data_IF_856194508592
#
_entry.id   IF_856194508592
#
_cell.length_a   1.000
_cell.length_b   1.000
_cell.length_c   1.000
_cell.angle_alpha   90.00
_cell.angle_beta   90.00
_cell.angle_gamma   90.00
#
_symmetry.space_group_name_H-M   'P 1'
#
loop_
_entity.id
_entity.type
_entity.pdbx_description
1 polymer ?
#
# COMPACT_ATOMS: atom_id res chain seq x y z
N UNK A 1 15.03 21.74 2.67
CA UNK A 1 14.97 21.31 3.63
C UNK A 1 15.28 19.88 3.93
N UNK A 2 15.91 19.45 4.53
CA UNK A 2 16.40 18.12 4.71
C UNK A 2 15.55 17.53 6.31
N UNK A 3 14.30 16.80 5.80
CA UNK A 3 13.84 16.38 6.80
C UNK A 3 14.89 15.05 7.88
N UNK A 4 14.29 15.43 9.32
CA UNK A 4 14.85 14.59 10.07
C UNK A 4 14.35 12.77 9.80
N UNK A 5 15.60 11.94 9.62
CA UNK A 5 15.67 10.58 8.91
C UNK A 5 14.33 10.23 9.46
N UNK A 6 13.80 10.23 10.49
CA UNK A 6 12.78 9.54 11.26
C UNK A 6 11.06 10.21 10.43
N UNK A 7 11.24 11.39 10.40
CA UNK A 7 9.94 12.22 9.63
C UNK A 7 9.29 10.69 8.02
N UNK A 8 9.49 10.75 7.46
CA UNK A 8 8.66 9.91 6.22
C UNK A 8 8.36 8.17 6.96
N UNK A 9 9.57 8.09 8.01
CA UNK A 9 9.18 7.08 8.95
C UNK A 9 8.00 6.91 9.72
N UNK A 10 7.42 7.81 10.19
CA UNK A 10 6.60 8.34 11.23
C UNK A 10 5.40 8.16 10.44
N UNK A 11 5.57 9.03 8.96
CA UNK A 11 4.60 9.04 8.20
C UNK A 11 3.92 8.19 7.39
N UNK A 12 4.79 7.07 7.46
CA UNK A 12 4.53 5.67 7.23
C UNK A 12 3.54 4.91 8.16
N UNK A 13 4.10 5.20 9.36
CA UNK A 13 3.62 4.19 10.83
C UNK A 13 2.26 5.04 10.57
N UNK A 14 2.18 6.26 10.57
CA UNK A 14 0.85 6.83 10.95
C UNK A 14 -0.21 6.30 9.78
N UNK A 15 0.30 6.31 8.59
CA UNK A 15 -0.42 6.10 7.59
C UNK A 15 -0.43 4.48 7.59
N UNK A 16 0.27 3.57 8.13
CA UNK A 16 -0.16 2.33 8.32
C UNK A 16 -1.39 1.99 9.40
N UNK A 17 -1.64 2.66 10.32
CA UNK A 17 -2.43 2.98 11.35
C UNK A 17 -4.22 3.19 10.77
N UNK A 18 -4.21 4.10 10.38
CA UNK A 18 -4.85 4.16 9.38
C UNK A 18 -5.19 3.34 8.41
N UNK A 19 -4.60 2.58 8.11
CA UNK A 19 -5.16 1.66 7.26
C UNK A 19 -5.23 0.02 7.96
N UNK A 20 -4.87 -0.11 9.58
CA UNK A 20 -5.16 -0.84 10.58
C UNK A 20 -6.57 -0.86 10.73
N UNK A 21 -6.98 0.81 10.90
CA UNK A 21 -8.21 1.06 11.21
C UNK A 21 -9.59 0.51 10.28
N UNK A 22 -8.77 0.40 8.91
CA UNK A 22 -9.91 0.56 8.02
C UNK A 22 -10.94 -1.31 8.07
N UNK A 23 -9.78 -2.18 8.62
CA UNK A 23 -10.38 -3.41 8.54
C UNK A 23 -11.96 -3.44 9.47
N UNK A 24 -11.82 -2.63 10.93
CA UNK A 24 -13.29 -2.38 11.19
C UNK A 24 -14.26 -2.10 10.53
N UNK A 25 -14.15 -1.68 9.54
CA UNK A 25 -14.86 -0.60 9.01
C UNK A 25 -15.48 -1.29 7.63
N UNK A 26 -14.32 -1.95 6.84
CA UNK A 26 -14.87 -2.22 5.57
C UNK A 26 -15.15 -3.53 4.90
N UNK A 27 -16.17 -4.28 6.50
CA UNK A 27 -16.39 -5.28 6.13
C UNK A 27 -18.17 -4.87 6.15
N UNK A 28 -18.15 -4.39 6.94
CA UNK A 28 -19.66 -3.96 6.86
C UNK A 28 -20.17 -2.87 5.62
N UNK A 29 -19.31 -2.55 4.87
CA UNK A 29 -19.27 -2.19 3.55
C UNK A 29 -19.29 -2.38 2.31
N UNK A 30 -18.48 -3.45 2.14
CA UNK A 30 -18.27 -4.88 1.27
C UNK A 30 -19.45 -5.42 1.23
N UNK A 31 -20.17 -5.81 2.13
CA UNK A 31 -20.94 -6.85 2.36
C UNK A 31 -22.62 -6.52 1.62
N UNK A 32 -22.68 -4.86 1.19
CA UNK A 32 -23.63 -4.43 1.18
C UNK A 32 -23.75 -4.17 -0.32
N UNK A 33 -22.22 -4.01 -0.98
CA UNK A 33 -22.35 -3.75 -2.59
C UNK A 33 -20.98 -4.29 -3.17
N UNK A 34 -21.44 -4.52 -4.68
CA UNK A 34 -20.20 -5.45 -5.44
C UNK A 34 -18.86 -4.67 -4.84
N UNK A 35 -17.68 -5.34 -5.20
CA UNK A 35 -16.35 -4.84 -5.38
C UNK A 35 -15.67 -4.12 -5.61
N UNK A 36 -16.12 -4.02 -7.46
CA UNK A 36 -15.75 -2.95 -8.76
C UNK A 36 -16.51 -1.86 -7.53
N UNK A 37 -17.84 -1.66 -7.78
CA UNK A 37 -18.61 -0.81 -7.56
C UNK A 37 -18.14 0.06 -6.49
N UNK A 38 -17.80 -0.50 -5.42
CA UNK A 38 -17.03 0.06 -4.33
C UNK A 38 -15.73 0.70 -4.31
N UNK A 39 -15.15 0.18 -5.02
CA UNK A 39 -13.62 0.75 -5.08
C UNK A 39 -13.91 1.88 -6.46
N UNK A 40 -14.58 1.70 -7.00
CA UNK A 40 -15.17 2.06 -8.07
C UNK A 40 -15.18 4.02 -7.67
N UNK A 41 -16.38 3.61 -6.89
CA UNK A 41 -16.63 5.00 -6.15
C UNK A 41 -15.98 5.62 -5.18
N UNK A 42 -15.02 4.86 -4.22
CA UNK A 42 -14.06 5.35 -3.68
C UNK A 42 -12.78 6.12 -4.50
N UNK A 43 -12.57 5.70 -5.28
CA UNK A 43 -11.59 5.89 -5.95
C UNK A 43 -11.67 6.94 -6.57
N UNK A 44 -12.58 7.41 -7.44
CA UNK A 44 -13.21 8.39 -7.87
C UNK A 44 -13.50 9.71 -6.90
N UNK A 45 -13.82 9.66 -6.00
CA UNK A 45 -13.84 10.46 -4.82
C UNK A 45 -12.52 10.59 -4.30
N UNK A 46 -11.64 9.59 -4.15
CA UNK A 46 -10.04 10.35 -3.80
C UNK A 46 -10.05 11.01 -5.09
N UNK A 47 -9.89 10.63 -6.34
CA UNK A 47 -9.07 11.08 -7.31
C UNK A 47 -9.70 12.69 -7.68
N UNK A 48 -11.12 12.67 -7.35
CA UNK A 48 -11.80 14.14 -7.68
C UNK A 48 -11.04 14.85 -6.44
N UNK A 49 -10.83 14.32 -5.19
CA UNK A 49 -9.99 15.22 -3.95
C UNK A 49 -8.75 15.77 -4.31
N UNK A 50 -7.99 15.01 -4.61
CA UNK A 50 -6.59 15.17 -4.93
C UNK A 50 -6.45 15.48 -6.10
N UNK A 51 -7.51 16.00 -6.85
CA UNK A 51 -7.15 16.90 -8.18
C UNK A 51 -7.57 18.23 -7.97
N UNK A 52 -8.13 18.40 -6.63
CA UNK A 52 -9.37 19.79 -6.25
C UNK A 52 -7.85 20.20 -5.44
N UNK A 53 -6.81 19.34 -4.62
CA UNK A 53 -5.85 20.12 -3.42
C UNK A 53 -4.78 19.81 -4.27
N UNK A 54 -4.31 19.17 -5.29
CA UNK A 54 -2.96 19.77 -6.25
C UNK A 54 -3.41 20.17 -7.57
N UNK A 55 -3.61 21.09 -8.05
CA UNK A 55 -3.76 21.18 -9.54
C UNK A 55 -2.48 21.55 -9.76
N UNK A 56 -2.25 21.94 -9.08
CA UNK A 56 -0.85 22.93 -9.84
C UNK A 56 0.19 21.69 -9.97
N UNK A 57 0.35 21.32 -8.70
CA UNK A 57 1.59 19.95 -8.90
C UNK A 57 1.37 18.92 -9.75
N UNK A 58 -0.13 18.69 -10.34
CA UNK A 58 -0.01 17.68 -11.63
C UNK A 58 0.28 18.49 -12.88
N UNK A 59 -0.20 19.78 -13.17
CA UNK A 59 0.12 20.49 -14.08
C UNK A 59 2.01 20.64 -14.04
N UNK A 60 2.26 20.29 -13.03
CA UNK A 60 4.22 20.93 -13.36
C UNK A 60 4.52 19.66 -13.60
N UNK A 61 3.90 18.54 -13.21
CA UNK A 61 4.72 16.97 -13.80
C UNK A 61 5.53 16.73 -15.30
N UNK A 62 4.09 17.71 -15.88
CA UNK A 62 4.88 17.53 -17.84
C UNK A 62 4.20 15.99 -18.25
N UNK A 63 4.87 15.91 -19.90
CA UNK A 63 4.29 14.15 -20.18
C UNK A 63 5.00 13.12 -19.78
N UNK A 64 6.36 12.59 -18.82
CA UNK A 64 6.95 11.95 -18.45
C UNK A 64 6.02 11.84 -17.21
N UNK A 65 5.89 12.79 -15.69
CA UNK A 65 5.52 12.30 -14.90
C UNK A 65 4.26 11.88 -14.97
N UNK A 66 3.07 12.36 -15.92
CA UNK A 66 1.74 12.46 -16.07
C UNK A 66 1.70 10.63 -16.38
N UNK A 67 2.58 10.21 -17.33
CA UNK A 67 2.87 8.78 -17.70
C UNK A 67 3.29 8.06 -16.73
N UNK A 68 4.34 8.05 -15.98
CA UNK A 68 4.63 7.24 -14.69
C UNK A 68 3.83 7.43 -13.96
N UNK A 69 2.78 8.21 -13.35
CA UNK A 69 1.43 8.24 -12.38
C UNK A 69 0.67 8.12 -12.77
N UNK A 70 0.62 7.54 -13.99
CA UNK A 70 -0.99 6.65 -14.84
C UNK A 70 -0.34 4.91 -14.44
N UNK A 71 0.76 5.06 -15.13
CA UNK A 71 1.13 3.37 -15.13
C UNK A 71 1.49 2.50 -13.59
N UNK A 72 1.94 3.73 -12.81
CA UNK A 72 1.82 3.01 -11.37
C UNK A 72 0.24 3.33 -10.47
N UNK A 73 -0.38 4.20 -11.03
CA UNK A 73 -2.21 3.90 -10.59
C UNK A 73 -2.44 2.85 -11.29
N UNK A 74 -1.88 2.34 -12.31
CA UNK A 74 -2.66 1.20 -12.97
C UNK A 74 -2.34 -0.52 -12.74
N UNK A 75 -1.46 -0.09 -11.92
CA UNK A 75 -0.65 -0.99 -11.57
C UNK A 75 -1.18 -1.27 -10.13
N UNK A 76 -1.16 0.30 -8.70
CA UNK A 76 -1.80 -0.31 -7.78
C UNK A 76 -3.35 -0.85 -8.50
N UNK A 77 -4.33 -0.16 -9.16
CA UNK A 77 -5.43 -0.18 -9.16
C UNK A 77 -6.00 -1.88 -9.58
N UNK A 78 -5.00 -2.69 -10.42
CA UNK A 78 -5.21 -4.16 -10.65
C UNK A 78 -4.65 -5.01 -9.59
N UNK A 79 -3.94 -4.14 -8.55
CA UNK A 79 -3.64 -4.92 -7.24
C UNK A 79 -5.03 -5.04 -6.49
N UNK A 80 -5.13 -3.89 -6.29
CA UNK A 80 -6.39 -3.39 -5.16
C UNK A 80 -7.76 -4.37 -5.65
N UNK A 81 -7.86 -4.55 -7.37
CA UNK A 81 -9.12 -5.43 -7.60
C UNK A 81 -8.59 -6.63 -7.57
N UNK A 82 -7.45 -7.68 -7.03
CA UNK A 82 -7.11 -8.69 -7.19
C UNK A 82 -7.68 -8.88 -5.90
N UNK A 83 -6.73 -7.75 -4.93
CA UNK A 83 -6.83 -8.04 -3.26
C UNK A 83 -8.30 -7.93 -3.02
N UNK A 84 -9.19 -7.19 -3.27
CA UNK A 84 -10.78 -7.22 -3.04
C UNK A 84 -11.73 -7.93 -3.42
N UNK A 85 -11.27 -8.57 -4.47
CA UNK A 85 -12.05 -9.94 -5.17
C UNK A 85 -11.25 -11.25 -4.16
N UNK A 86 -10.00 -11.23 -4.06
CA UNK A 86 -9.58 -12.69 -3.30
C UNK A 86 -9.99 -12.52 -1.85
N UNK A 87 -9.96 -11.13 -0.88
CA UNK A 87 -10.86 -11.01 0.32
C UNK A 87 -11.87 -11.50 0.38
N UNK A 88 -13.32 -11.35 -0.58
CA UNK A 88 -14.47 -12.32 -0.93
C UNK A 88 -14.29 -13.43 -0.59
N UNK A 89 -13.47 -14.60 -1.38
CA UNK A 89 -13.29 -15.86 -1.22
C UNK A 89 -12.47 -16.80 -0.15
N UNK A 90 -11.52 -15.56 0.97
CA UNK A 90 -11.29 -16.21 2.09
C UNK A 90 -11.39 -15.42 3.25
N UNK A 91 -10.93 -15.89 4.38
CA UNK A 91 -10.76 -15.12 5.38
C UNK A 91 -9.77 -13.85 5.42
N UNK A 92 -10.10 -12.91 5.91
CA UNK A 92 -9.39 -11.50 6.12
C UNK A 92 -8.27 -12.03 6.54
N UNK A 93 -7.73 -12.45 7.31
CA UNK A 93 -6.59 -13.00 8.21
C UNK A 93 -5.59 -13.41 7.46
N UNK A 94 -6.35 -14.04 6.69
CA UNK A 94 -5.09 -14.85 5.23
C UNK A 94 -4.69 -13.95 4.36
N UNK A 95 -6.13 -12.95 3.80
CA UNK A 95 -5.97 -12.24 3.03
C UNK A 95 -4.91 -11.15 3.57
N UNK A 96 -5.15 -10.60 4.60
CA UNK A 96 -3.94 -9.50 5.28
C UNK A 96 -2.32 -10.55 5.07
N UNK A 97 -2.30 -11.69 5.83
CA UNK A 97 -1.03 -12.41 5.41
C UNK A 97 -0.60 -12.28 3.86
N UNK A 98 -1.22 -13.01 2.94
CA UNK A 98 -0.89 -13.01 1.02
C UNK A 98 -0.66 -11.73 0.80
N UNK A 99 -1.48 -10.78 1.40
CA UNK A 99 -0.92 -8.94 0.72
C UNK A 99 0.16 -8.70 1.66
N UNK A 100 0.51 -9.14 2.51
CA UNK A 100 1.84 -8.75 3.23
C UNK A 100 3.04 -8.95 2.69
N UNK A 101 2.75 -9.96 2.01
CA UNK A 101 3.94 -10.90 1.58
C UNK A 101 4.67 -10.08 0.23
N UNK A 102 4.10 -8.78 -0.05
CA UNK A 102 4.58 -7.68 -0.71
C UNK A 102 6.28 -7.49 -0.28
N UNK A 103 6.31 -7.48 1.22
CA UNK A 103 7.48 -7.09 1.78
C UNK A 103 8.32 -8.14 1.49
N UNK A 104 8.36 -9.47 0.66
CA UNK A 104 9.13 -10.19 0.57
C UNK A 104 9.29 -9.88 -1.22
N UNK A 105 8.14 -9.66 -1.76
CA UNK A 105 8.79 -9.61 -2.88
C UNK A 105 8.68 -8.53 -3.43
N UNK A 106 9.29 -7.41 -2.43
CA UNK A 106 9.58 -5.42 -3.30
C UNK A 106 10.87 -6.25 -2.89
N UNK A 107 11.83 -6.36 -2.42
CA UNK A 107 13.91 -6.74 -2.38
C UNK A 107 14.02 -7.79 -3.34
N UNK A 108 13.29 -8.79 -3.70
CA UNK A 108 13.32 -9.93 -4.54
C UNK A 108 13.06 -8.85 -6.42
N UNK A 109 12.08 -8.54 -6.68
CA UNK A 109 11.56 -7.44 -7.71
C UNK A 109 12.51 -5.97 -7.86
N UNK A 110 13.50 -5.30 -6.72
CA UNK A 110 14.08 -4.41 -6.87
C UNK A 110 15.29 -4.76 -7.35
N UNK A 111 15.94 -6.28 -7.03
CA UNK A 111 16.86 -7.04 -7.36
C UNK A 111 16.74 -7.13 -8.53
N UNK A 112 15.52 -7.81 -9.32
CA UNK A 112 15.24 -8.49 -10.41
C UNK A 112 15.60 -7.47 -11.88
N UNK A 113 14.41 -6.33 -10.99
CA UNK A 113 14.67 -5.26 -11.77
C UNK A 113 15.61 -4.28 -12.48
N UNK A 114 15.61 -3.22 -11.36
CA UNK A 114 16.73 -2.73 -10.80
C UNK A 114 18.56 -2.51 -10.46
N UNK A 115 18.75 -4.16 -10.62
CA UNK A 115 20.05 -4.60 -10.17
C UNK A 115 20.37 -4.20 -9.06
N UNK A 116 19.20 -3.85 -8.50
CA UNK A 116 19.60 -3.79 -6.67
C UNK A 116 20.57 -4.59 -6.04
N UNK A 117 21.50 -4.48 -5.02
CA UNK A 117 22.27 -5.49 -4.11
C UNK A 117 21.90 -5.14 -2.93
N UNK A 118 21.20 -6.03 -1.88
CA UNK A 118 20.36 -6.33 -0.87
C UNK A 118 21.92 -6.57 0.10
N UNK A 119 21.37 -5.56 0.87
CA UNK A 119 22.87 -6.34 2.34
C UNK A 119 21.60 -7.64 3.16
N UNK A 120 22.32 -8.21 3.35
CA UNK A 120 22.31 -9.66 4.05
C UNK A 120 21.23 -9.23 5.45
N UNK A 121 21.14 -8.00 6.28
CA UNK A 121 20.68 -7.71 6.99
C UNK A 121 18.93 -7.08 6.68
N UNK A 122 18.61 -7.19 5.08
CA UNK A 122 17.42 -6.56 4.55
C UNK A 122 16.70 -8.18 4.67
N UNK A 123 17.30 -9.13 4.45
CA UNK A 123 16.75 -10.90 4.12
C UNK A 123 16.22 -11.10 5.69
N UNK A 124 17.24 -11.00 6.54
CA UNK A 124 16.89 -10.83 7.84
C UNK A 124 15.53 -9.82 8.42
N UNK A 125 15.30 -8.73 8.20
CA UNK A 125 14.26 -8.14 8.18
C UNK A 125 12.88 -8.53 7.55
N UNK A 126 13.40 -9.06 6.33
CA UNK A 126 12.26 -9.79 5.73
C UNK A 126 11.84 -10.75 5.91
N UNK A 127 12.41 -11.69 6.55
CA UNK A 127 12.31 -13.32 6.84
C UNK A 127 11.50 -12.76 8.87
N UNK A 128 12.10 -11.99 9.45
CA UNK A 128 11.63 -11.28 10.77
C UNK A 128 10.22 -11.13 10.05
N UNK A 129 10.11 -9.95 9.64
CA UNK A 129 8.55 -9.28 9.12
C UNK A 129 7.37 -10.23 8.63
N UNK A 130 7.68 -10.98 8.08
CA UNK A 130 7.03 -12.60 7.19
C UNK A 130 6.91 -13.45 8.34
N UNK A 131 7.48 -13.69 9.31
CA UNK A 131 7.20 -14.75 10.65
C UNK A 131 6.39 -14.02 11.87
N UNK A 132 6.56 -12.52 11.61
CA UNK A 132 5.70 -11.80 12.42
C UNK A 132 4.09 -11.70 12.06
N UNK A 133 3.99 -11.67 10.44
CA UNK A 133 3.04 -11.62 9.75
C UNK A 133 2.16 -12.74 9.83
N UNK A 134 3.08 -13.95 9.74
CA UNK A 134 2.21 -15.28 9.72
C UNK A 134 1.70 -15.27 11.16
N UNK A 135 2.45 -14.96 12.62
CA UNK A 135 1.81 -15.15 13.56
C UNK A 135 0.80 -13.89 13.74
N UNK A 136 0.48 -13.66 13.65
CA UNK A 136 -0.41 -11.92 13.64
C UNK A 136 -2.01 -13.04 12.87
N UNK A 137 -1.61 -13.13 11.53
CA UNK A 137 -2.71 -13.59 10.61
C UNK A 137 -2.86 -14.46 9.99
N UNK A 138 -1.92 -15.56 9.98
CA UNK A 138 -2.09 -17.35 9.64
C UNK A 138 -2.57 -18.36 10.87
N UNK A 139 -4.24 -18.37 10.25
CA UNK A 139 -4.93 -19.29 11.31
C UNK A 139 -5.22 -20.73 10.51
N UNK A 140 -4.48 -21.51 10.07
CA UNK A 140 -4.45 -22.69 9.58
C UNK A 140 -3.63 -21.95 7.59
N UNK A 141 -3.65 -22.55 7.07
CA UNK A 141 -3.07 -22.94 5.55
C UNK A 141 -4.53 -23.47 4.46
N UNK A 142 -4.63 -22.78 3.99
CA UNK A 142 -5.87 -23.21 2.51
C UNK A 142 -5.31 -22.84 1.52
N UNK A 143 -5.42 -23.42 0.52
CA UNK A 143 -4.94 -23.34 -0.88
C UNK A 143 -6.25 -22.56 -1.85
N UNK A 144 -6.63 -22.03 -1.96
CA UNK A 144 -7.75 -21.73 -2.29
C UNK A 144 -7.65 -20.31 -3.86
N UNK A 145 -8.31 -20.21 -4.41
CA UNK A 145 -8.39 -19.25 -5.55
C UNK A 145 -8.01 -17.94 -4.49
N UNK A 146 -8.76 -17.43 -3.92
CA UNK A 146 -8.85 -16.13 -3.26
C UNK A 146 -7.58 -15.99 -2.39
N UNK A 147 -6.56 -16.91 -2.13
CA UNK A 147 -5.13 -17.08 -2.04
C UNK A 147 -4.43 -17.04 -2.71
N UNK A 148 -4.60 -17.03 -4.42
CA UNK A 148 -3.97 -16.55 -5.68
C UNK A 148 -4.33 -15.40 -5.96
N UNK A 149 -4.98 -14.92 -5.93
CA UNK A 149 -5.49 -13.77 -6.03
C UNK A 149 -5.27 -12.57 -5.31
N UNK A 150 -4.94 -12.63 -4.19
CA UNK A 150 -4.38 -11.92 -3.53
C UNK A 150 -2.99 -12.04 -3.14
N UNK A 151 -2.35 -13.06 -3.24
CA UNK A 151 -0.57 -13.71 -3.57
C UNK A 151 -0.79 -12.95 -4.93
N UNK A 152 -1.52 -12.86 -6.07
CA UNK A 152 -0.63 -12.06 -7.27
C UNK A 152 -1.17 -10.10 -6.95
N UNK A 153 -2.07 -10.10 -6.08
CA UNK A 153 -2.07 -8.39 -5.50
C UNK A 153 -0.68 -7.96 -4.94
N UNK A 154 -0.67 -8.97 -4.14
CA UNK A 154 1.28 -8.77 -3.46
C UNK A 154 2.62 -8.37 -4.62
N UNK A 155 2.00 -9.20 -5.56
CA UNK A 155 2.87 -8.85 -6.58
C UNK A 155 2.65 -7.42 -7.38
N UNK A 156 1.78 -7.42 -7.58
CA UNK A 156 1.46 -5.65 -8.58
C UNK A 156 1.91 -4.49 -7.37
N UNK A 157 1.47 -5.13 -5.99
CA UNK A 157 1.97 -3.80 -4.85
C UNK A 157 3.40 -3.62 -4.96
N UNK A 158 4.60 -4.86 -4.82
CA UNK A 158 5.47 -5.02 -4.45
C UNK A 158 6.44 -4.32 -6.04
N UNK A 159 5.81 -4.66 -7.75
CA UNK A 159 5.99 -3.74 -8.03
C UNK A 159 5.45 -2.38 -8.23
N UNK A 160 4.36 -2.11 -8.03
CA UNK A 160 4.25 -0.48 -7.17
C UNK A 160 5.55 0.40 -6.45
N UNK A 161 5.83 -0.87 -5.50
CA UNK A 161 6.42 -0.18 -4.43
C UNK A 161 7.90 0.07 -5.22
N UNK A 162 8.32 -0.73 -5.63
CA UNK A 162 9.67 -0.73 -6.47
C UNK A 162 9.77 0.76 -7.16
N UNK A 163 8.90 0.29 -8.14
CA UNK A 163 9.09 1.79 -9.50
C UNK A 163 8.23 3.25 -8.66
N UNK A 164 7.65 3.28 -8.04
CA UNK A 164 7.53 4.28 -6.90
C UNK A 164 8.80 5.11 -6.58
N UNK A 165 9.25 3.92 -5.51
CA UNK A 165 10.78 4.08 -5.43
C UNK A 165 11.61 5.12 -6.39
N UNK A 166 11.57 4.93 -7.51
CA UNK A 166 12.73 5.07 -8.83
C UNK A 166 12.19 6.35 -9.07
N UNK A 167 10.80 6.47 -9.30
CA UNK A 167 9.75 7.56 -10.08
C UNK A 167 9.47 8.69 -9.13
N UNK A 168 9.05 8.16 -7.34
CA UNK A 168 8.60 9.37 -6.94
C UNK A 168 10.00 10.20 -6.32
N UNK A 169 9.55 11.74 -6.85
CA UNK A 169 11.21 12.66 -6.79
C UNK A 169 10.32 13.72 -6.08
N UNK A 170 11.54 14.25 -5.21
CA UNK A 170 10.83 15.31 -4.35
C UNK A 170 10.25 16.55 -4.82
N UNK A 171 9.16 16.72 -4.63
CA UNK A 171 8.43 17.77 -4.60
C UNK A 171 7.36 17.59 -5.90
N UNK A 172 7.70 16.45 -6.75
CA UNK A 172 6.49 15.64 -7.47
C UNK A 172 5.41 14.99 -7.13
N UNK A 173 6.07 14.50 -5.41
CA UNK A 173 5.45 13.02 -4.84
C UNK A 173 3.65 13.70 -5.43
N UNK A 174 3.04 14.96 -4.16
CA UNK A 174 2.01 15.36 -4.63
C UNK A 174 0.84 15.22 -5.79
N UNK A 175 2.00 15.73 -6.93
CA UNK A 175 1.27 15.35 -8.11
C UNK A 175 0.96 14.05 -8.73
N UNK A 176 2.01 13.36 -8.36
CA UNK A 176 2.40 11.67 -8.60
C UNK A 176 1.19 11.11 -8.16
N UNK A 177 0.81 11.08 -6.55
CA UNK A 177 -0.51 10.74 -6.21
C UNK A 177 -1.62 11.16 -6.93
N UNK A 178 -1.91 12.29 -6.87
CA UNK A 178 -3.19 12.31 -7.36
C UNK A 178 -3.67 12.14 -9.02
N UNK A 179 -1.97 11.58 -9.98
CA UNK A 179 -2.73 10.66 -11.37
C UNK A 179 -2.57 9.21 -11.19
N UNK A 180 -1.78 8.83 -9.99
CA UNK A 180 -2.20 7.46 -9.54
C UNK A 180 -3.46 7.09 -9.36
N UNK A 181 -3.81 8.00 -8.15
CA UNK A 181 -5.61 8.10 -7.82
C UNK A 181 -6.11 8.29 -9.06
N UNK A 182 -6.41 8.89 -9.94
CA UNK A 182 -7.14 8.62 -11.45
C UNK A 182 -7.28 7.76 -12.25
N UNK A 183 -5.65 7.03 -11.93
CA UNK A 183 -6.00 5.79 -12.97
C UNK A 183 -6.52 4.58 -12.57
N UNK A 184 -6.15 4.45 -10.99
CA UNK A 184 -6.64 3.68 -9.98
C UNK A 184 -8.35 3.82 -10.19
N UNK A 185 -9.00 4.72 -10.36
CA UNK A 185 -10.32 4.94 -9.87
C UNK A 185 -10.63 4.84 -11.82
N UNK A 186 -9.90 4.80 -12.45
CA UNK A 186 -10.65 4.39 -14.10
C UNK A 186 -10.47 3.13 -14.19
N UNK A 187 -9.03 2.32 -13.97
CA UNK A 187 -8.99 0.66 -13.65
C UNK A 187 -10.18 0.23 -13.07
N UNK A 188 -10.81 0.71 -11.37
CA UNK A 188 -11.65 0.59 -11.34
C UNK A 188 -13.68 0.62 -12.14
N UNK A 189 -13.72 1.66 -12.55
CA UNK A 189 -14.37 2.05 -13.18
C UNK A 189 -14.65 0.79 -14.70
N UNK A 190 -13.60 0.69 -14.97
CA UNK A 190 -13.54 -0.29 -16.19
C UNK A 190 -14.34 -1.62 -15.64
N UNK A 191 -13.75 -2.14 -14.53
CA UNK A 191 -13.93 -2.94 -13.90
C UNK A 191 -15.55 -3.50 -14.06
N UNK A 192 -16.32 -2.30 -13.60
CA UNK A 192 -17.85 -2.21 -13.26
C UNK A 192 -18.26 -2.12 -15.06
N UNK A 193 -18.15 -2.28 -15.80
CA UNK A 193 -18.86 -2.08 -16.89
C UNK A 193 -19.76 -3.37 -17.41
N UNK A 194 -18.73 -4.99 -16.84
CA UNK A 194 -19.70 -5.60 -17.16
C UNK A 194 -21.28 -5.96 -16.11
N UNK A 195 -21.68 -4.88 -15.79
CA UNK A 195 -22.51 -5.19 -15.26
C UNK A 195 -23.50 -3.74 -14.91
N UNK A 196 -23.01 -2.88 -16.18
CA UNK A 196 -23.86 -1.67 -16.35
C UNK A 196 -22.75 -0.47 -15.90
N UNK A 197 -22.01 -0.41 -15.03
CA UNK A 197 -21.48 0.75 -14.62
C UNK A 197 -21.64 0.94 -12.81
N UNK A 198 -20.77 1.61 -12.17
CA UNK A 198 -21.02 1.69 -11.08
C UNK A 198 -22.05 2.52 -10.10
N UNK A 199 -22.59 1.48 -9.26
CA UNK A 199 -23.68 1.65 -8.34
C UNK A 199 -23.25 2.31 -6.99
N UNK A 200 -24.09 3.45 -6.85
CA UNK A 200 -24.12 4.41 -5.68
C UNK A 200 -23.93 3.45 -4.48
N UNK A 201 -23.32 3.69 -3.14
CA UNK A 201 -23.60 2.91 -1.78
C UNK A 201 -25.16 2.90 -1.57
N UNK A 202 -25.50 1.96 -1.46
CA UNK A 202 -26.94 2.30 -0.49
C UNK A 202 -27.71 2.92 0.04
N UNK A 203 -26.93 3.47 1.36
CA UNK A 203 -26.70 4.07 2.28
C UNK A 203 -26.42 4.90 3.19
N UNK A 204 -26.45 5.85 4.01
CA UNK A 204 -25.80 7.14 4.79
C UNK A 204 -24.77 6.48 5.24
N UNK A 205 -24.54 5.13 6.37
CA UNK A 205 -23.13 4.23 6.43
C UNK A 205 -22.44 3.92 5.43
N UNK A 206 -23.10 3.20 4.42
CA UNK A 206 -22.12 2.87 3.85
C UNK A 206 -21.42 4.37 2.71
N UNK A 207 -21.93 5.32 2.56
CA UNK A 207 -21.51 6.40 2.08
C UNK A 207 -20.24 6.99 3.02
N UNK A 208 -20.40 6.91 5.00
CA UNK A 208 -19.41 7.09 5.63
C UNK A 208 -18.54 6.88 5.37
N UNK A 209 -18.36 4.89 5.67
CA UNK A 209 -17.75 4.14 5.58
C UNK A 209 -16.80 4.07 4.02
N UNK A 210 -17.45 4.87 2.73
CA UNK A 210 -16.62 4.99 1.72
C UNK A 210 -16.22 6.26 1.53
N UNK A 211 -16.18 7.29 2.16
CA UNK A 211 -15.88 8.77 2.07
C UNK A 211 -14.87 8.74 3.38
N UNK A 212 -14.40 7.81 4.31
CA UNK A 212 -13.43 7.42 5.12
C UNK A 212 -12.48 6.71 4.56
N UNK A 213 -12.79 6.02 3.76
CA UNK A 213 -12.14 5.15 2.78
C UNK A 213 -10.88 5.74 1.64
N UNK A 214 -12.06 6.77 1.14
CA UNK A 214 -11.48 7.57 0.07
C UNK A 214 -10.79 8.49 0.61
N UNK A 215 -11.34 9.50 1.39
CA UNK A 215 -10.36 10.76 1.60
C UNK A 215 -9.07 9.84 2.94
N UNK A 216 -9.53 9.50 3.77
CA UNK A 216 -7.92 9.28 4.63
C UNK A 216 -7.18 8.05 4.06
N UNK A 217 -7.80 6.92 4.13
CA UNK A 217 -6.91 5.74 3.81
C UNK A 217 -6.85 5.94 2.43
N UNK A 218 -7.41 6.58 1.60
CA UNK A 218 -7.30 6.24 0.02
C UNK A 218 -6.01 7.60 -0.31
N UNK A 219 -7.16 8.42 -0.91
CA UNK A 219 -6.17 9.87 -0.77
C UNK A 219 -5.23 10.50 0.16
N UNK A 220 -5.35 10.41 1.20
CA UNK A 220 -4.09 10.93 2.47
C UNK A 220 -3.22 9.54 2.43
N UNK A 221 -3.28 8.42 2.58
CA UNK A 221 -2.17 7.19 2.39
C UNK A 221 -1.50 7.08 1.79
N UNK A 222 -2.23 7.43 0.39
CA UNK A 222 -1.51 7.14 -0.89
C UNK A 222 -0.48 9.01 -0.97
N UNK A 223 -1.19 9.73 -1.18
CA UNK A 223 -0.22 10.84 -0.81
C UNK A 223 1.13 11.07 0.03
N UNK A 224 0.87 10.56 1.47
CA UNK A 224 2.01 9.89 2.39
C UNK A 224 2.70 9.10 2.06
N UNK A 225 2.39 7.92 1.12
CA UNK A 225 3.12 6.82 0.76
C UNK A 225 4.27 7.29 -0.39
N UNK A 226 3.37 7.83 -1.38
CA UNK A 226 4.32 8.87 -2.50
C UNK A 226 5.36 9.62 -1.82
N UNK A 227 4.81 10.75 -0.90
CA UNK A 227 6.37 11.54 -0.40
C UNK A 227 7.01 10.75 0.74
N UNK A 228 6.77 9.78 1.33
CA UNK A 228 7.12 9.05 1.78
C UNK A 228 8.74 7.78 0.90
N UNK A 229 8.45 7.34 0.29
CA UNK A 229 8.71 6.72 -0.85
C UNK A 229 9.69 7.61 -1.60
N UNK A 230 9.53 8.84 -1.67
CA UNK A 230 10.25 9.85 -2.46
C UNK A 230 11.60 10.35 -1.36
N UNK A 231 11.33 9.80 0.27
CA UNK A 231 12.66 10.03 1.00
C UNK A 231 13.18 8.85 1.48
N UNK A 232 13.02 8.04 0.92
CA UNK A 232 13.80 6.91 1.57
C UNK A 232 13.36 5.34 0.56
N UNK A 233 14.24 4.42 0.63
CA UNK A 233 14.19 3.26 -0.44
C UNK A 233 12.96 2.24 0.18
N UNK A 234 12.51 1.83 -1.63
CA UNK A 234 11.22 0.84 -1.40
C UNK A 234 11.32 -0.31 -0.53
N UNK A 235 12.18 -0.85 -0.38
CA UNK A 235 12.63 -1.97 0.88
C UNK A 235 12.18 -1.21 2.41
N UNK A 236 12.49 -0.25 2.32
CA UNK A 236 12.66 0.18 4.29
C UNK A 236 11.14 0.61 4.12
N UNK A 237 10.74 1.13 2.81
CA UNK A 237 9.21 1.65 3.08
C UNK A 237 8.15 0.31 3.02
N UNK A 238 8.36 -1.08 2.39
CA UNK A 238 7.70 -1.93 2.33
C UNK A 238 7.66 -2.29 3.74
N UNK A 239 9.10 -2.59 4.48
CA UNK A 239 9.31 -3.03 5.69
C UNK A 239 8.59 -2.27 6.91
N UNK A 240 8.45 -0.95 6.75
CA UNK A 240 7.38 -0.02 7.48
C UNK A 240 6.65 -0.51 7.86
N UNK A 241 5.93 -0.29 6.18
CA UNK A 241 4.12 -0.71 5.88
C UNK A 241 3.72 -2.30 6.32
N UNK A 242 4.86 -3.16 7.16
CA UNK A 242 4.33 -4.46 7.52
C UNK A 242 3.73 -4.12 8.93
N UNK A 243 4.03 -2.55 9.70
CA UNK A 243 3.50 -2.56 10.41
C UNK A 243 1.47 -2.31 10.57
N UNK A 244 1.08 -2.39 9.65
CA UNK A 244 -0.59 -2.25 9.72
C UNK A 244 -1.17 -2.78 10.38
N UNK A 245 -0.53 -4.68 10.10
CA UNK A 245 -1.68 -5.81 10.43
C UNK A 245 -1.38 -5.65 12.42
N UNK A 246 -0.05 -5.25 13.12
CA UNK A 246 0.12 -4.57 14.31
C UNK A 246 -0.96 -3.46 14.71
N UNK A 247 -0.95 -2.71 13.70
CA UNK A 247 -2.28 -1.52 14.33
C UNK A 247 -3.81 -1.93 13.83
N UNK A 248 -3.72 -2.99 13.05
CA UNK A 248 -5.06 -4.37 13.11
C UNK A 248 -5.67 -4.36 14.56
N UNK A 249 -4.43 -5.27 14.83
CA UNK A 249 -4.55 -6.36 16.15
C UNK A 249 -4.71 -5.32 17.04
N UNK A 250 -3.88 -4.09 17.44
CA UNK A 250 -4.35 -3.54 18.62
C UNK A 250 -5.41 -2.45 18.64
N UNK A 251 -6.04 -2.40 17.40
CA UNK A 251 -7.63 -1.42 17.49
C UNK A 251 -8.13 -2.69 17.92
N UNK A 252 -8.51 -3.91 17.51
CA UNK A 252 -9.57 -5.03 17.40
C UNK A 252 -9.32 -5.28 18.83
N UNK A 253 -8.09 -5.51 19.86
CA UNK A 253 -8.18 -5.45 21.22
C UNK A 253 -8.70 -4.21 21.93
N UNK A 254 -7.98 -2.59 21.47
CA UNK A 254 -8.58 -1.63 21.81
C UNK A 254 -10.27 -1.57 21.88
N UNK A 255 -10.97 -2.00 20.79
CA UNK A 255 -11.83 -1.83 20.87
C UNK A 255 -12.86 -3.12 21.37
N UNK A 256 -12.37 -3.99 22.01
CA UNK A 256 -13.01 -5.22 22.97
C UNK A 256 -13.38 -6.16 21.53
N UNK A 257 -13.23 -6.41 20.26
CA UNK A 257 -13.73 -7.19 19.44
C UNK A 257 -12.81 -8.60 19.09
N UNK A 258 -11.43 -8.79 19.78
CA UNK A 258 -10.40 -9.46 19.87
C UNK A 258 -9.81 -9.47 21.70
N UNK A 259 -9.38 -10.27 22.18
CA UNK A 259 -8.61 -10.88 23.07
C UNK A 259 -7.05 -10.78 23.08
N UNK A 260 -6.20 -10.15 23.91
CA UNK A 260 -4.71 -10.02 23.66
C UNK A 260 -4.52 -11.38 23.84
N UNK A 261 -3.71 -11.92 22.68
CA UNK A 261 -3.60 -13.60 22.76
C UNK A 261 -1.53 -13.27 22.40
N UNK A 262 -0.52 -14.11 23.00
CA UNK A 262 0.39 -14.62 23.11
C UNK A 262 1.43 -13.96 21.28
N UNK A 263 0.28 -14.62 19.85
CA UNK A 263 0.31 -14.64 19.09
C UNK A 263 0.69 -13.19 18.45
N UNK A 264 -0.37 -12.20 19.01
CA UNK A 264 -0.22 -10.67 18.68
C UNK A 264 1.08 -10.11 19.64
N UNK A 265 1.43 -10.52 20.77
CA UNK A 265 2.43 -10.12 21.42
C UNK A 265 3.94 -10.68 20.76
N UNK A 266 3.92 -11.87 20.03
CA UNK A 266 5.26 -12.16 19.65
C UNK A 266 4.93 -11.83 18.19
N UNK A 267 4.11 -12.08 17.22
CA UNK A 267 4.27 -11.89 16.04
C UNK A 267 4.08 -9.72 15.98
N UNK A 268 3.98 -9.15 16.45
CA UNK A 268 4.12 -7.89 17.00
C UNK A 268 5.60 -7.53 17.48
N UNK A 269 5.78 -7.64 18.09
CA UNK A 269 7.14 -7.54 18.47
C UNK A 269 8.44 -7.98 16.96
N UNK A 270 7.93 -9.25 16.28
CA UNK A 270 8.38 -9.39 15.34
C UNK A 270 9.13 -8.28 14.35
N UNK A 271 7.58 -8.03 13.66
CA UNK A 271 7.48 -7.30 12.73
C UNK A 271 7.87 -5.87 13.24
N UNK A 272 7.96 -4.92 14.31
CA UNK A 272 8.54 -4.06 15.53
C UNK A 272 10.40 -4.24 15.38
N UNK A 273 10.55 -5.64 15.34
CA UNK A 273 11.38 -5.65 15.31
C UNK A 273 12.76 -5.35 13.83
N UNK A 274 11.69 -6.20 13.10
CA UNK A 274 11.86 -5.75 11.62
C UNK A 274 12.58 -4.34 10.85
N UNK A 275 11.73 -3.69 11.48
CA UNK A 275 11.17 -2.39 11.33
C UNK A 275 12.37 -1.63 12.34
N UNK A 276 12.22 -1.90 13.19
CA UNK A 276 13.80 -1.28 14.09
C UNK A 276 14.62 -1.71 13.30
N UNK A 277 15.54 -3.09 12.97
CA UNK A 277 16.76 -3.45 12.29
C UNK A 277 16.89 -2.67 11.07
N UNK A 278 15.84 -2.16 10.26
CA UNK A 278 16.05 -1.76 8.88
C UNK A 278 16.24 -0.31 9.35
N UNK A 279 15.38 0.31 10.03
CA UNK A 279 15.57 2.17 10.66
C UNK A 279 17.00 2.16 11.21
N UNK A 280 18.08 1.39 11.86
CA UNK A 280 19.02 1.82 12.53
C UNK A 280 20.35 1.18 11.79
N UNK A 281 19.71 0.33 9.99
CA UNK A 281 20.97 0.18 9.22
C UNK A 281 21.64 1.47 8.48
N UNK A 282 22.61 1.59 8.36
CA UNK A 282 23.46 3.30 8.35
C UNK A 282 22.97 2.88 6.17
N UNK A 283 23.01 3.98 6.00
CA UNK A 283 23.20 4.61 4.76
C UNK A 283 24.28 3.84 3.94
N UNK A 284 24.09 2.93 2.97
CA UNK A 284 24.86 2.83 2.36
C UNK A 284 24.46 3.65 1.21
N UNK A 285 25.57 4.40 0.89
CA UNK A 285 25.77 5.18 -0.66
C UNK A 285 25.27 4.64 -1.63
N UNK A 286 23.98 4.60 -1.73
CA UNK A 286 23.43 3.61 -3.27
C UNK A 286 23.34 4.91 -4.33
N UNK A 287 24.81 5.12 -4.77
CA UNK A 287 24.98 5.94 -5.94
C UNK A 287 23.31 6.25 -6.52
N UNK A 288 23.18 7.66 -7.01
CA UNK A 288 22.20 8.12 -7.52
C UNK A 288 22.52 7.38 -9.01
N UNK A 289 21.87 6.51 -9.71
CA UNK A 289 21.83 5.86 -10.44
C UNK A 289 21.14 7.07 -12.02
N UNK A 290 20.31 8.01 -11.54
CA UNK A 290 20.03 9.15 -12.16
C UNK A 290 20.90 10.43 -13.19
N UNK A 291 22.41 10.02 -12.25
CA UNK A 291 23.56 10.98 -12.91
C UNK A 291 23.97 9.92 -14.36
N UNK A 292 23.98 9.03 -14.88
CA UNK A 292 24.20 8.59 -15.46
C UNK A 292 23.79 8.48 -16.90
N UNK A 293 22.45 8.65 -16.41
CA UNK A 293 21.77 8.65 -17.96
C UNK A 293 21.98 10.12 -19.18
N UNK A 294 22.49 10.84 -18.60
CA UNK A 294 22.28 12.42 -18.95
C UNK A 294 24.17 12.11 -19.37
N UNK A 295 24.86 11.52 -19.72
CA UNK A 295 26.05 11.55 -20.07
C UNK A 295 26.52 10.55 -21.46
N UNK A 296 25.78 9.98 -21.67
CA UNK A 296 25.56 9.28 -23.45
C UNK A 296 24.74 10.11 -24.10
N UNK A 297 25.52 11.36 -24.95
CA UNK A 297 25.06 12.35 -26.03
C UNK A 297 24.55 11.40 -27.13
#
# INVERSE_FOLDING_TARGET
MSYPRTLPTLGLLAMTAVWGSTFVLIKDVVARMPVADFLAVRFAVAALAMLVLFPRQVWRLGRTGLARGFALGVIYGIGQLLQTWGLQLIAPSVSGFATGMYVVFTPILATLLLGQRMAGVVWVAVGLATAGLALLSLNGVSVDMGVWLTLASAIFYALHIVLLGQWSLHGEAFGLSAVQMVAIALVCLVATLPHGGPMPPPDRAAWLGVLYMALIAGAGAMAMQTWAQAHMPATRAAIVMTTEPVFAAAFAVAFGRDVLSWRMLAGGALVLGAMYLVELMPRRTEAPIAEAAHHEV
#
